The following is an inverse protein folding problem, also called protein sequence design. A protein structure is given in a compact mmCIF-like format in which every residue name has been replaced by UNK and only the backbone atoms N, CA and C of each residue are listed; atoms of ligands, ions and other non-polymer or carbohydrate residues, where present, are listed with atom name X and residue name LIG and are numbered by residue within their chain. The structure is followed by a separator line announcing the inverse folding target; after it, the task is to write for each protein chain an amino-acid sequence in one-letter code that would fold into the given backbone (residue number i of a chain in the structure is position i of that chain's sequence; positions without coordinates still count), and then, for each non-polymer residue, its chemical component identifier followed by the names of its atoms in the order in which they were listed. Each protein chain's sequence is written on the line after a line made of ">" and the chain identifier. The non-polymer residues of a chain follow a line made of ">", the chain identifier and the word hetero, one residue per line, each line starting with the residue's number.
data_IF_598266396459
#
_entry.id   IF_598266396459
#
_cell.length_a   1.000
_cell.length_b   1.000
_cell.length_c   1.000
_cell.angle_alpha   90.00
_cell.angle_beta   90.00
_cell.angle_gamma   90.00
#
_symmetry.space_group_name_H-M   'P 1'
#
loop_
_entity.id
_entity.type
_entity.pdbx_description
1 polymer ?
#
# COMPACT_ATOMS: atom_id res chain seq x y z
N UNK A 1 -15.30 19.14 40.28
CA UNK A 1 -16.16 18.16 39.91
C UNK A 1 -17.31 18.00 39.30
N UNK A 2 -16.91 16.97 38.27
CA UNK A 2 -18.12 16.46 37.14
C UNK A 2 -19.07 17.05 36.01
N UNK A 3 -18.97 17.04 35.14
CA UNK A 3 -20.03 16.62 34.19
C UNK A 3 -19.51 16.52 32.96
N UNK A 4 -18.84 15.82 31.87
CA UNK A 4 -19.80 15.03 30.82
C UNK A 4 -20.26 15.66 29.60
N UNK A 5 -19.43 15.57 28.39
CA UNK A 5 -20.15 15.32 27.18
C UNK A 5 -19.23 14.65 26.03
N UNK A 6 -19.83 13.71 25.54
CA UNK A 6 -19.53 12.41 24.73
C UNK A 6 -17.88 12.22 24.18
N UNK A 7 -17.80 10.97 23.61
CA UNK A 7 -18.48 9.83 22.98
C UNK A 7 -17.98 10.77 21.39
N UNK A 8 -16.52 10.64 20.70
CA UNK A 8 -16.83 10.09 19.45
C UNK A 8 -15.56 9.98 19.16
N UNK A 9 -14.89 8.64 20.07
CA UNK A 9 -13.30 7.61 19.10
C UNK A 9 -14.66 6.53 18.28
N UNK A 10 -14.35 7.24 16.84
CA UNK A 10 -14.48 6.46 16.02
C UNK A 10 -13.36 5.22 15.52
N UNK A 11 -13.33 4.68 17.24
CA UNK A 11 -12.56 3.26 16.98
C UNK A 11 -13.78 2.29 16.41
N UNK A 12 -13.89 2.01 14.80
CA UNK A 12 -15.14 1.27 14.64
C UNK A 12 -14.41 -0.19 14.86
N UNK A 13 -15.20 -1.29 15.50
CA UNK A 13 -15.00 -1.97 15.86
C UNK A 13 -14.60 -3.33 14.58
N UNK A 14 -13.39 -3.18 14.30
CA UNK A 14 -13.32 -4.17 13.03
C UNK A 14 -13.16 -5.09 13.44
N UNK A 15 -14.41 -6.20 13.31
CA UNK A 15 -14.57 -6.98 13.84
C UNK A 15 -16.00 -7.72 13.56
N UNK A 16 -16.26 -7.60 11.86
CA UNK A 16 -17.42 -8.91 11.27
C UNK A 16 -15.73 -9.83 10.77
N UNK A 17 -15.78 -10.33 11.75
CA UNK A 17 -15.02 -11.93 11.19
C UNK A 17 -16.82 -12.46 10.92
N UNK A 18 -17.34 -12.12 10.26
CA UNK A 18 -18.21 -13.02 9.86
C UNK A 18 -18.41 -14.02 9.93
N UNK A 19 -18.37 -15.10 10.59
CA UNK A 19 -18.95 -16.56 10.76
C UNK A 19 -18.84 -17.66 9.66
N UNK A 20 -18.58 -17.00 8.47
CA UNK A 20 -18.55 -17.84 7.37
C UNK A 20 -16.93 -18.15 6.53
N UNK A 21 -15.95 -18.70 7.45
CA UNK A 21 -14.70 -18.44 6.93
C UNK A 21 -14.39 -18.96 5.84
N UNK A 22 -13.16 -18.08 5.17
CA UNK A 22 -11.95 -18.48 4.62
C UNK A 22 -10.92 -17.66 3.89
N UNK A 23 -12.04 -16.30 3.98
CA UNK A 23 -10.96 -15.52 2.76
C UNK A 23 -10.44 -14.14 3.73
N UNK A 24 -9.48 -13.73 4.09
CA UNK A 24 -8.42 -12.68 4.89
C UNK A 24 -9.27 -11.60 4.30
N UNK A 25 -9.17 -10.54 5.25
CA UNK A 25 -9.59 -9.27 4.91
C UNK A 25 -8.39 -8.69 4.54
N UNK A 26 -8.37 -7.58 3.73
CA UNK A 26 -7.38 -6.56 3.27
C UNK A 26 -6.29 -6.03 4.57
N UNK A 27 -6.60 -5.37 5.74
CA UNK A 27 -6.37 -4.88 6.48
C UNK A 27 -5.48 -6.15 7.45
N UNK A 28 -6.04 -7.37 7.60
CA UNK A 28 -5.21 -8.43 8.04
C UNK A 28 -3.97 -8.97 6.99
N UNK A 29 -4.21 -8.81 5.73
CA UNK A 29 -2.88 -9.22 4.99
C UNK A 29 -1.83 -8.22 5.19
N UNK A 30 -2.74 -6.65 4.58
CA UNK A 30 -1.91 -5.51 5.07
C UNK A 30 -0.92 -5.56 6.04
N UNK A 31 -1.53 -5.58 7.41
CA UNK A 31 -0.97 -5.19 8.45
C UNK A 31 0.05 -6.54 8.66
N UNK A 32 0.07 -7.68 8.27
CA UNK A 32 1.49 -9.03 8.24
C UNK A 32 2.14 -8.51 7.06
N UNK A 33 2.31 -7.89 5.78
CA UNK A 33 3.12 -7.51 5.42
C UNK A 33 3.75 -5.97 5.16
N UNK A 34 3.30 -5.25 5.79
CA UNK A 34 3.31 -3.86 5.61
C UNK A 34 4.66 -3.61 5.81
N UNK A 35 5.34 -3.96 6.76
CA UNK A 35 6.61 -4.00 7.25
C UNK A 35 8.23 -4.04 6.10
N UNK A 36 7.73 -5.40 5.78
CA UNK A 36 8.03 -6.10 5.02
C UNK A 36 8.34 -5.26 3.52
N UNK A 37 6.65 -4.83 2.80
CA UNK A 37 6.74 -4.02 1.81
C UNK A 37 7.10 -2.81 1.78
N UNK A 38 7.02 -2.12 2.65
CA UNK A 38 8.18 -1.08 3.32
C UNK A 38 9.27 -1.30 2.99
N UNK A 39 10.20 -1.91 3.65
CA UNK A 39 11.61 -2.22 3.74
C UNK A 39 11.89 -2.33 2.00
N UNK A 40 11.13 -3.17 1.78
CA UNK A 40 11.11 -3.15 -0.21
C UNK A 40 11.33 -2.27 -1.01
N UNK A 41 9.99 -1.47 -0.53
CA UNK A 41 10.29 0.51 -1.25
C UNK A 41 11.14 0.84 -1.06
N UNK A 42 12.43 0.63 0.42
CA UNK A 42 13.23 1.49 0.76
C UNK A 42 14.50 1.21 0.11
N UNK A 43 14.56 -0.14 -0.35
CA UNK A 43 15.54 -0.95 -0.99
C UNK A 43 15.60 -0.49 -2.82
N UNK A 44 14.02 -0.31 -3.50
CA UNK A 44 13.93 0.07 -4.60
C UNK A 44 14.52 1.72 -4.61
N UNK A 45 14.12 2.13 -4.01
CA UNK A 45 13.97 3.98 -4.08
C UNK A 45 15.56 4.59 -3.97
N UNK A 46 16.29 3.86 -2.64
CA UNK A 46 17.33 4.35 -2.61
C UNK A 46 16.95 5.55 -1.48
N UNK A 47 15.34 6.31 -1.49
CA UNK A 47 15.11 7.69 -0.24
C UNK A 47 13.71 6.76 0.19
N UNK A 48 14.12 7.28 1.62
CA UNK A 48 12.81 7.02 2.43
C UNK A 48 11.28 8.01 1.87
N UNK A 49 12.06 9.22 1.49
CA UNK A 49 10.61 10.28 0.84
C UNK A 49 9.91 9.18 -0.12
N UNK A 50 10.49 8.60 -0.96
CA UNK A 50 9.97 8.46 -2.71
C UNK A 50 9.84 7.24 -1.55
N UNK A 51 10.09 6.11 -1.24
CA UNK A 51 10.05 4.84 -0.05
C UNK A 51 8.36 5.15 0.81
N UNK A 52 7.95 6.03 0.80
CA UNK A 52 6.71 6.60 1.65
C UNK A 52 5.92 6.58 0.42
N UNK A 53 5.90 7.41 -0.56
CA UNK A 53 4.96 7.37 -1.59
C UNK A 53 4.86 6.61 -2.47
N UNK A 54 5.82 5.93 -2.70
CA UNK A 54 5.59 4.47 -3.74
C UNK A 54 5.27 3.15 -2.94
N UNK A 55 4.97 3.26 -1.03
CA UNK A 55 4.45 2.66 -0.72
C UNK A 55 3.13 2.76 -0.02
N UNK A 56 2.73 4.16 -0.02
CA UNK A 56 0.93 4.74 -0.42
C UNK A 56 0.42 4.01 -1.54
N UNK A 57 1.24 4.62 -2.98
CA UNK A 57 0.54 4.10 -4.04
C UNK A 57 0.17 2.66 -4.43
N UNK A 58 1.44 1.71 -4.04
CA UNK A 58 1.41 0.47 -3.63
C UNK A 58 0.20 0.05 -2.61
N UNK A 59 -0.16 0.09 -1.86
CA UNK A 59 -1.41 0.22 -0.62
C UNK A 59 -2.52 0.37 -1.62
N UNK A 60 -3.06 1.79 -2.28
CA UNK A 60 -3.95 2.26 -2.65
C UNK A 60 -4.41 1.27 -4.03
N UNK A 61 -3.11 0.80 -4.76
CA UNK A 61 -3.28 0.15 -5.71
C UNK A 61 -4.05 -1.90 -5.30
N UNK A 62 -3.17 -1.68 -4.00
CA UNK A 62 -3.66 -3.76 -3.69
C UNK A 62 -5.02 -3.35 -2.80
N UNK A 63 -5.10 -2.13 -2.61
CA UNK A 63 -6.85 -2.16 -1.68
C UNK A 63 -7.89 -2.02 -2.87
N UNK A 64 -7.60 -1.75 -4.22
CA UNK A 64 -8.70 -1.45 -5.17
C UNK A 64 -8.78 -2.74 -6.49
N UNK A 65 -7.57 -3.30 -6.03
CA UNK A 65 -7.22 -4.75 -6.72
C UNK A 65 -7.93 -5.55 -5.91
N UNK A 66 -8.26 -5.45 -4.59
CA UNK A 66 -8.38 -6.87 -3.31
C UNK A 66 -9.27 -7.80 -3.34
N UNK A 67 -10.69 -6.67 -3.95
CA UNK A 67 -11.52 -7.61 -4.10
C UNK A 67 -11.70 -8.46 -5.32
N UNK A 68 -10.95 -8.61 -6.31
CA UNK A 68 -10.96 -9.12 -7.52
C UNK A 68 -9.42 -10.46 -6.93
N UNK A 69 -9.10 -10.19 -5.91
CA UNK A 69 -7.66 -11.17 -5.43
C UNK A 69 -8.59 -12.31 -5.25
N UNK A 70 -8.33 -13.67 -5.24
CA UNK A 70 -8.87 -15.33 -4.60
C UNK A 70 -8.44 -15.27 -3.58
N UNK A 71 -8.92 -15.38 -2.46
CA UNK A 71 -8.69 -15.85 -0.88
C UNK A 71 -7.57 -16.77 -0.93
N UNK A 72 -7.68 -17.38 -2.03
CA UNK A 72 -6.38 -18.55 -1.98
C UNK A 72 -4.86 -18.02 -2.37
N UNK A 73 -4.85 -17.38 -2.93
CA UNK A 73 -3.62 -16.40 -3.35
C UNK A 73 -2.67 -16.35 -2.73
N UNK A 74 -1.52 -16.19 -3.05
CA UNK A 74 -0.19 -15.42 -2.52
C UNK A 74 0.09 -14.00 -2.13
N UNK A 75 -0.92 -13.70 -1.19
CA UNK A 75 -0.90 -12.28 -1.09
C UNK A 75 0.55 -11.62 -1.06
N UNK A 76 1.61 -12.04 -0.49
CA UNK A 76 2.93 -11.41 -0.20
C UNK A 76 3.45 -11.57 -1.40
N UNK A 77 3.51 -12.41 -2.65
CA UNK A 77 3.91 -12.78 -3.94
C UNK A 77 3.32 -11.50 -4.70
N UNK A 78 1.94 -11.29 -4.32
CA UNK A 78 0.97 -10.41 -5.10
C UNK A 78 1.44 -8.96 -4.70
N UNK A 79 1.31 -8.50 -3.48
CA UNK A 79 1.91 -7.16 -2.86
C UNK A 79 3.24 -6.35 -3.45
N UNK A 80 4.45 -7.48 -3.20
CA UNK A 80 5.98 -7.50 -4.38
C UNK A 80 5.49 -7.06 -6.01
N UNK A 81 4.32 -7.78 -6.51
CA UNK A 81 4.40 -7.58 -8.06
C UNK A 81 3.51 -6.04 -7.65
N UNK A 82 2.99 -5.54 -7.20
CA UNK A 82 1.67 -4.73 -7.13
C UNK A 82 3.20 -3.36 -6.95
N UNK A 83 3.83 -3.61 -5.74
CA UNK A 83 4.98 -2.76 -5.30
C UNK A 83 6.11 -2.62 -7.03
N UNK A 84 6.46 -3.34 -7.09
CA UNK A 84 7.48 -3.59 -8.53
C UNK A 84 6.90 -3.12 -9.41
N UNK A 85 5.52 -3.25 -9.87
CA UNK A 85 4.76 -2.54 -11.05
C UNK A 85 5.00 -0.60 -11.07
N UNK A 86 4.42 -0.49 -9.35
CA UNK A 86 4.43 1.07 -8.97
C UNK A 86 5.71 1.28 -9.00
N UNK A 87 6.54 1.10 -8.56
CA UNK A 87 8.03 1.55 -9.01
C UNK A 87 8.58 1.48 -10.77
N UNK A 88 8.17 1.12 -11.04
CA UNK A 88 8.51 0.76 -12.62
C UNK A 88 7.62 1.64 -13.45
N UNK A 89 6.49 1.92 -12.78
CA UNK A 89 5.73 3.17 -13.54
C UNK A 89 6.47 4.27 -12.99
N UNK A 90 6.34 4.43 -12.07
CA UNK A 90 7.12 5.85 -11.22
C UNK A 90 8.03 6.18 -12.30
N UNK A 91 9.30 4.92 -12.29
CA UNK A 91 10.58 5.69 -12.87
C UNK A 91 10.54 5.79 -13.87
N UNK A 92 9.49 5.31 -15.07
CA UNK A 92 9.31 5.42 -16.15
C UNK A 92 8.73 6.91 -16.56
N UNK A 93 8.00 7.68 -15.49
CA UNK A 93 7.38 8.82 -15.59
C UNK A 93 8.51 9.71 -15.17
N UNK A 94 9.44 9.70 -14.35
CA UNK A 94 10.53 10.71 -14.23
C UNK A 94 11.27 10.62 -15.27
N UNK A 95 11.72 9.55 -16.03
CA UNK A 95 12.90 9.86 -17.04
C UNK A 95 12.36 10.25 -18.24
N UNK A 96 10.96 10.30 -18.24
CA UNK A 96 10.23 11.57 -19.89
C UNK A 96 10.41 12.83 -19.07
N UNK A 97 9.91 13.28 -18.09
CA UNK A 97 9.67 14.29 -17.29
C UNK A 97 11.63 15.17 -17.22
N UNK A 98 12.41 14.37 -17.42
CA UNK A 98 13.61 14.72 -17.47
C UNK A 98 13.66 15.79 -18.36
N UNK A 99 13.67 17.16 -18.66
CA UNK A 99 13.86 18.24 -20.24
C UNK A 99 14.83 17.57 -21.10
N UNK A 100 14.80 18.11 -22.11
CA UNK A 100 15.53 17.81 -23.31
C UNK A 100 16.57 18.66 -23.67
N UNK A 101 16.28 19.43 -22.50
CA UNK A 101 17.22 21.08 -22.85
C UNK A 101 18.32 20.83 -22.82
N UNK A 102 19.28 20.03 -22.23
CA UNK A 102 20.47 20.28 -22.52
C UNK A 102 21.27 19.67 -23.81
N UNK A 103 20.43 19.00 -24.67
CA UNK A 103 21.11 18.87 -26.20
C UNK A 103 21.23 19.64 -27.53
N UNK A 104 20.86 21.01 -26.76
CA UNK A 104 21.25 22.03 -27.97
C UNK A 104 22.14 23.16 -26.72
N UNK A 105 23.14 23.46 -26.82
CA UNK A 105 23.89 24.23 -26.26
C UNK A 105 25.30 24.41 -26.74
#
# INVERSE_FOLDING_TARGET
>A
MASAVASESLTTPIADGGLLGLCPTFEAVLTRYQGEIFRFAVHLTRNHADADDLYQETVLKAYRAFDRLDGAANHRAWLYRIATNAFLSDRRKRNRERPLDEARA
#
